data_IF_386483420746
#
_entry.id   IF_386483420746
#
_cell.length_a   1.000
_cell.length_b   1.000
_cell.length_c   1.000
_cell.angle_alpha   90.00
_cell.angle_beta   90.00
_cell.angle_gamma   90.00
#
_symmetry.space_group_name_H-M   'P 1'
#
loop_
_entity.id
_entity.type
_entity.pdbx_description
1 polymer ?
#
# COMPACT_ATOMS: atom_id res chain seq x y z
N UNK A 1 4.16 -5.85 -47.89
CA UNK A 1 4.84 -6.38 -46.64
C UNK A 1 3.23 -6.14 -45.92
N UNK A 2 2.85 -7.36 -44.76
CA UNK A 2 1.76 -7.28 -43.82
C UNK A 2 1.81 -6.14 -42.92
N UNK A 3 1.27 -5.71 -42.18
CA UNK A 3 1.06 -4.80 -40.98
C UNK A 3 0.64 -5.81 -39.86
N UNK A 4 1.10 -6.29 -39.03
CA UNK A 4 0.82 -6.92 -37.86
C UNK A 4 -0.33 -6.36 -37.47
N UNK A 5 -1.53 -7.11 -37.34
CA UNK A 5 -2.59 -6.16 -36.44
C UNK A 5 -2.11 -6.96 -34.89
N UNK A 6 -1.94 -6.34 -34.09
CA UNK A 6 -1.78 -6.03 -32.93
C UNK A 6 -3.35 -6.62 -32.06
N UNK A 7 -3.36 -7.87 -31.90
CA UNK A 7 -4.64 -7.94 -30.82
C UNK A 7 -4.67 -7.37 -29.97
N UNK A 8 -5.78 -6.27 -29.22
CA UNK A 8 -5.61 -5.95 -27.72
C UNK A 8 -5.98 -6.91 -26.80
N UNK A 9 -5.33 -7.90 -26.55
CA UNK A 9 -4.81 -9.11 -25.48
C UNK A 9 -4.94 -8.00 -24.30
N UNK A 10 -5.62 -7.88 -23.42
CA UNK A 10 -5.64 -7.34 -22.27
C UNK A 10 -4.48 -8.09 -21.50
N UNK A 11 -3.36 -7.08 -21.70
CA UNK A 11 -2.39 -7.33 -20.99
C UNK A 11 -2.11 -7.17 -18.98
N UNK A 12 -2.57 -7.74 -18.26
CA UNK A 12 -2.93 -8.10 -17.34
C UNK A 12 -1.46 -7.87 -16.76
N UNK A 13 -0.43 -7.11 -15.49
CA UNK A 13 0.64 -7.05 -15.41
C UNK A 13 0.91 -7.44 -13.33
N UNK A 14 1.87 -7.21 -13.03
CA UNK A 14 1.87 -7.29 -11.45
C UNK A 14 1.34 -5.93 -11.23
N UNK A 15 0.58 -5.99 -9.99
CA UNK A 15 0.53 -4.07 -9.83
C UNK A 15 1.32 -3.51 -8.93
N UNK A 16 2.14 -4.43 -8.26
CA UNK A 16 3.66 -3.53 -8.09
C UNK A 16 4.20 -2.46 -9.26
N UNK A 17 3.75 -2.48 -10.49
CA UNK A 17 4.21 -1.38 -11.19
C UNK A 17 3.14 0.03 -11.41
N UNK A 18 2.12 -0.46 -10.78
CA UNK A 18 1.25 0.71 -10.85
C UNK A 18 0.65 1.30 -9.14
N UNK A 19 0.88 0.23 -8.76
CA UNK A 19 0.59 0.39 -6.68
C UNK A 19 1.40 -0.37 -5.98
N UNK A 20 2.67 -0.49 -5.76
CA UNK A 20 3.54 -1.38 -4.94
C UNK A 20 3.08 -0.49 -2.90
N UNK A 21 2.12 0.04 -3.07
CA UNK A 21 1.43 0.37 -1.48
C UNK A 21 0.32 1.36 -2.01
N UNK A 22 -0.99 0.27 -2.14
CA UNK A 22 -2.37 0.71 -2.71
C UNK A 22 -3.44 1.42 -1.50
N UNK A 23 -2.89 1.72 -0.39
CA UNK A 23 -3.42 2.79 0.86
C UNK A 23 -3.72 3.81 -0.35
N UNK A 24 -2.15 4.60 -0.67
CA UNK A 24 -2.41 5.53 -1.12
C UNK A 24 -3.81 6.29 -2.14
N UNK A 25 -3.58 4.94 -3.30
CA UNK A 25 -4.58 4.90 -4.50
C UNK A 25 -5.81 4.74 -3.93
N UNK A 26 -5.92 3.92 -2.85
CA UNK A 26 -7.36 3.87 -2.37
C UNK A 26 -8.25 5.14 -1.86
N UNK A 27 -7.22 5.77 -1.07
CA UNK A 27 -7.81 7.13 -0.64
C UNK A 27 -7.84 7.89 -1.59
N UNK A 28 -7.17 8.11 -2.41
CA UNK A 28 -7.48 8.95 -3.86
C UNK A 28 -8.58 8.37 -4.54
N UNK A 29 -8.85 7.30 -4.52
CA UNK A 29 -10.04 6.68 -5.17
C UNK A 29 -11.69 7.19 -4.44
N UNK A 30 -11.19 6.87 -2.65
CA UNK A 30 -12.56 7.16 -2.16
C UNK A 30 -12.49 8.58 -2.16
N UNK A 31 -11.40 9.57 -2.33
CA UNK A 31 -11.77 10.86 -2.37
C UNK A 31 -12.40 11.31 -3.60
N UNK A 32 -12.23 10.78 -4.35
CA UNK A 32 -12.49 11.39 -5.92
C UNK A 32 -14.09 10.72 -6.31
N UNK A 33 -14.52 9.32 -5.16
CA UNK A 33 -15.83 9.16 -4.97
C UNK A 33 -16.75 10.39 -4.29
N UNK A 34 -16.21 10.45 -3.61
CA UNK A 34 -16.80 11.08 -2.30
C UNK A 34 -16.82 13.04 -3.02
N UNK A 35 -16.11 13.13 -3.44
CA UNK A 35 -16.10 14.68 -4.62
C UNK A 35 -16.75 14.61 -5.58
N UNK A 36 -17.34 13.02 -6.22
CA UNK A 36 -17.99 12.65 -7.26
C UNK A 36 -19.67 12.70 -6.65
N UNK A 37 -19.83 12.01 -5.67
CA UNK A 37 -21.07 12.39 -5.18
C UNK A 37 -21.54 14.14 -4.54
N UNK A 38 -20.30 14.59 -4.24
CA UNK A 38 -20.70 15.97 -3.90
C UNK A 38 -20.72 16.85 -4.74
N UNK A 39 -20.04 17.16 -5.98
CA UNK A 39 -19.97 18.42 -7.26
C UNK A 39 -19.47 17.60 -8.23
N UNK A 40 -19.85 18.02 -9.52
CA UNK A 40 -19.78 17.78 -11.06
C UNK A 40 -18.57 18.91 -11.48
N UNK A 41 -17.00 18.16 -10.75
CA UNK A 41 -16.01 18.98 -11.23
C UNK A 41 -15.20 17.63 -10.99
N UNK A 42 -13.81 17.24 -12.15
CA UNK A 42 -12.82 16.71 -11.63
C UNK A 42 -11.83 17.18 -10.85
N UNK A 43 -11.13 16.53 -9.94
CA UNK A 43 -9.83 16.74 -9.19
C UNK A 43 -8.95 16.41 -10.05
N UNK A 44 -8.04 17.43 -9.98
CA UNK A 44 -6.55 16.93 -10.36
C UNK A 44 -5.82 16.46 -9.94
N UNK A 45 -5.31 15.07 -11.07
CA UNK A 45 -4.10 14.01 -10.76
C UNK A 45 -3.30 14.11 -10.24
N UNK A 46 -2.91 14.06 -9.23
CA UNK A 46 -1.42 14.12 -8.77
C UNK A 46 -0.72 12.90 -8.93
N UNK A 47 0.12 12.27 -10.54
CA UNK A 47 0.80 11.32 -10.93
C UNK A 47 2.50 11.14 -10.26
N UNK A 48 2.45 10.65 -9.15
CA UNK A 48 3.94 10.32 -8.56
C UNK A 48 4.20 9.04 -8.35
N UNK A 49 6.04 8.59 -9.08
CA UNK A 49 6.29 7.52 -8.92
C UNK A 49 5.55 6.53 -7.97
N UNK A 50 5.59 5.64 -8.53
CA UNK A 50 4.93 3.94 -7.80
C UNK A 50 5.93 3.28 -7.05
N UNK A 51 6.82 2.95 -7.56
CA UNK A 51 7.62 1.93 -7.21
C UNK A 51 8.20 1.66 -5.73
N UNK A 52 8.31 2.71 -5.11
CA UNK A 52 8.39 2.83 -3.89
C UNK A 52 7.61 2.91 -2.77
N UNK A 53 7.09 1.62 -2.53
CA UNK A 53 6.06 1.39 -1.61
C UNK A 53 6.39 1.75 0.22
N UNK A 54 7.48 2.16 0.62
CA UNK A 54 8.22 2.53 2.18
C UNK A 54 8.00 4.14 2.72
N UNK A 55 8.05 5.37 1.79
CA UNK A 55 8.30 6.82 2.76
C UNK A 55 7.58 7.27 1.60
N UNK A 56 7.64 7.86 0.65
CA UNK A 56 6.65 8.86 0.48
C UNK A 56 5.16 9.00 0.12
N UNK A 57 5.04 7.68 -0.31
CA UNK A 57 3.18 7.43 -0.47
C UNK A 57 3.05 7.71 1.15
N UNK A 58 3.68 6.94 2.49
CA UNK A 58 3.23 6.84 3.39
C UNK A 58 2.90 7.59 4.09
N UNK A 59 3.49 9.07 4.15
CA UNK A 59 3.66 10.42 4.83
C UNK A 59 2.34 10.88 4.05
N UNK A 60 2.25 10.91 2.71
CA UNK A 60 0.85 11.39 2.28
C UNK A 60 -0.24 10.96 2.58
N UNK A 61 -0.23 9.58 2.50
CA UNK A 61 -1.98 8.66 3.16
C UNK A 61 -1.55 9.46 4.85
N UNK A 62 -0.92 9.43 5.51
CA UNK A 62 -0.65 10.16 6.95
C UNK A 62 -1.07 11.26 7.13
N UNK A 63 -0.30 12.43 6.03
CA UNK A 63 -1.01 13.76 6.34
C UNK A 63 -2.56 14.02 5.77
N UNK A 64 -3.27 13.07 4.51
CA UNK A 64 -4.51 12.66 4.34
C UNK A 64 -5.43 13.01 5.54
N UNK A 65 -5.06 11.41 6.02
CA UNK A 65 -5.73 11.28 7.30
C UNK A 65 -5.38 11.97 8.54
N UNK A 66 -4.63 12.80 8.79
CA UNK A 66 -4.44 13.62 10.01
C UNK A 66 -5.87 14.85 9.62
N UNK A 67 -5.61 15.05 7.84
CA UNK A 67 -6.77 16.25 7.88
C UNK A 67 -7.90 16.07 7.60
N UNK A 68 -8.04 14.73 7.36
CA UNK A 68 -9.82 14.34 7.60
C UNK A 68 -9.77 13.63 9.22
N UNK A 69 -8.80 13.92 10.34
CA UNK A 69 -9.17 13.39 11.20
C UNK A 69 -9.22 12.12 11.72
N UNK A 70 -9.21 11.34 10.96
CA UNK A 70 -8.90 9.54 10.61
C UNK A 70 -7.52 8.96 11.39
N UNK A 71 -7.63 7.90 12.11
CA UNK A 71 -6.60 7.52 12.52
C UNK A 71 -5.72 6.08 11.76
N UNK A 72 -4.72 6.65 11.21
CA UNK A 72 -3.60 6.13 10.15
C UNK A 72 -2.68 5.29 11.19
N UNK A 73 -2.73 3.84 10.93
CA UNK A 73 -1.40 3.14 11.73
C UNK A 73 -0.97 2.29 10.33
N UNK A 74 0.85 2.09 10.38
CA UNK A 74 1.16 1.38 9.27
C UNK A 74 1.96 0.24 10.42
N UNK A 75 1.70 -1.05 10.00
CA UNK A 75 2.55 -2.08 10.40
C UNK A 75 3.61 -2.51 9.78
N UNK A 76 5.17 -2.35 9.85
CA UNK A 76 6.07 -2.50 9.00
C UNK A 76 7.32 -3.03 9.77
N UNK A 77 7.68 -4.34 9.87
CA UNK A 77 8.60 -4.77 10.71
C UNK A 77 9.53 -4.70 10.03
N UNK A 78 11.03 -3.78 10.78
CA UNK A 78 12.46 -3.84 10.39
C UNK A 78 12.98 -5.52 10.38
N UNK A 79 13.08 -6.13 9.26
CA UNK A 79 13.30 -7.06 9.17
C UNK A 79 15.11 -6.86 8.90
N UNK A 80 16.02 -7.68 9.31
CA UNK A 80 17.16 -7.88 9.32
C UNK A 80 17.80 -8.17 7.95
N UNK A 81 17.37 -8.74 7.13
CA UNK A 81 17.77 -9.44 5.85
C UNK A 81 17.06 -9.20 4.66
N UNK A 82 17.88 -8.65 3.57
CA UNK A 82 16.60 -8.48 2.45
C UNK A 82 16.38 -10.12 2.13
N UNK A 83 15.26 -10.07 1.82
CA UNK A 83 14.59 -11.68 0.98
C UNK A 83 14.03 -11.25 -0.53
N UNK A 84 14.43 -12.28 -1.01
CA UNK A 84 13.92 -12.40 -3.00
C UNK A 84 12.79 -12.71 -2.68
N UNK A 85 11.80 -12.26 -3.27
CA UNK A 85 9.92 -12.27 -3.54
C UNK A 85 9.96 -13.52 -3.62
N UNK A 86 11.14 -14.56 -4.54
CA UNK A 86 11.02 -15.70 -4.65
C UNK A 86 12.13 -17.12 -3.93
N UNK A 87 12.22 -16.55 -3.24
CA UNK A 87 12.54 -17.24 -1.81
C UNK A 87 11.66 -18.17 -0.55
N UNK A 88 12.72 -19.52 -1.38
CA UNK A 88 11.64 -20.72 -0.76
C UNK A 88 12.31 -21.69 0.57
N UNK A 89 13.70 -21.19 0.81
CA UNK A 89 14.33 -21.68 1.71
C UNK A 89 13.41 -21.47 3.22
N UNK A 90 12.61 -22.83 3.60
CA UNK A 90 11.63 -22.68 4.91
C UNK A 90 12.86 -21.57 6.09
N UNK A 91 14.14 -22.10 6.49
CA UNK A 91 14.90 -21.43 7.75
C UNK A 91 14.89 -19.92 7.00
N UNK A 92 14.82 -19.26 6.16
CA UNK A 92 14.81 -17.83 5.94
C UNK A 92 13.16 -17.34 6.31
N UNK A 93 12.18 -17.87 6.02
CA UNK A 93 11.33 -17.58 5.55
C UNK A 93 10.29 -17.47 7.21
N UNK A 94 10.99 -18.70 8.09
CA UNK A 94 10.59 -19.21 9.53
C UNK A 94 11.07 -17.83 10.33
N UNK A 95 12.62 -17.26 9.81
CA UNK A 95 13.06 -15.93 10.80
C UNK A 95 12.39 -14.95 10.17
N UNK A 96 11.90 -14.47 9.33
CA UNK A 96 11.09 -13.59 8.38
C UNK A 96 9.99 -13.55 9.96
N UNK A 97 8.79 -14.64 9.64
CA UNK A 97 8.07 -14.57 10.83
C UNK A 97 8.13 -14.30 12.09
N UNK A 98 9.20 -14.85 12.73
CA UNK A 98 9.65 -14.34 14.08
C UNK A 98 10.33 -13.21 14.43
N UNK A 99 10.90 -12.71 13.20
CA UNK A 99 11.31 -11.37 13.27
C UNK A 99 10.08 -10.30 13.43
N UNK A 100 9.13 -10.98 12.73
CA UNK A 100 7.46 -9.95 12.86
C UNK A 100 6.96 -10.39 14.06
N UNK A 101 6.95 -11.21 14.65
CA UNK A 101 6.16 -11.53 15.75
C UNK A 101 6.73 -11.26 16.99
N UNK A 102 8.19 -10.82 17.20
CA UNK A 102 8.80 -9.90 17.91
C UNK A 102 8.64 -8.70 18.08
N UNK A 103 8.11 -7.67 16.30
CA UNK A 103 7.72 -6.51 16.30
C UNK A 103 6.69 -6.54 16.61
N UNK A 104 5.38 -7.52 16.78
CA UNK A 104 4.33 -7.79 16.93
C UNK A 104 4.30 -7.03 18.50
N UNK A 105 4.92 -7.89 19.03
CA UNK A 105 4.88 -8.20 20.81
C UNK A 105 5.39 -6.30 21.33
N UNK A 106 6.51 -6.28 20.46
CA UNK A 106 7.25 -4.63 20.25
C UNK A 106 6.10 -3.35 20.32
N UNK A 107 5.16 -3.82 19.75
CA UNK A 107 4.03 -2.94 19.27
C UNK A 107 2.91 -2.96 19.79
N UNK A 108 2.63 -4.38 20.75
CA UNK A 108 1.48 -4.22 21.25
C UNK A 108 0.19 -3.39 21.44
N UNK A 109 0.93 -2.51 22.39
CA UNK A 109 0.14 -0.67 22.45
C UNK A 109 -0.37 -0.54 20.99
N UNK A 110 0.00 -0.83 19.90
CA UNK A 110 -0.26 0.07 18.96
C UNK A 110 -1.37 -1.07 18.07
N UNK A 111 -0.86 -2.41 18.38
CA UNK A 111 -2.24 -3.70 17.99
C UNK A 111 -3.41 -3.31 18.55
N UNK A 112 -3.19 -3.29 20.14
CA UNK A 112 -4.40 -3.00 21.07
C UNK A 112 -5.49 -1.91 20.50
N UNK A 113 -4.86 -0.88 20.10
CA UNK A 113 -5.30 0.46 20.03
C UNK A 113 -6.40 0.29 18.56
N UNK A 114 -5.71 -0.48 17.82
CA UNK A 114 -6.34 -0.78 16.45
C UNK A 114 -7.19 -1.66 16.68
N UNK A 115 -7.50 -2.64 17.78
CA UNK A 115 -8.21 -3.86 18.20
C UNK A 115 -9.64 -2.66 18.34
N UNK A 116 -9.29 -1.97 19.43
CA UNK A 116 -10.46 -0.86 20.10
C UNK A 116 -11.19 -0.04 19.33
N UNK A 117 -9.93 0.34 17.62
CA UNK A 117 -10.66 1.27 17.03
C UNK A 117 -11.72 0.05 16.25
N UNK A 118 -12.01 -0.87 16.13
CA UNK A 118 -12.26 -1.92 15.04
C UNK A 118 -13.56 -2.35 15.49
N UNK A 119 -13.75 -2.58 17.03
CA UNK A 119 -14.99 -3.21 17.97
C UNK A 119 -15.77 -2.68 18.10
#
# INVERSE_FOLDING_TARGET
>A
MQHPRFSLQKVVMDDGLIANNPPYDAVAEISEYYLHQRMKTPAPCSHTQITDSKFRPTDRVRAWYDDVGAAFSRLSPVLRNTTAIDDTDPTRILRKMWETHVYIHQNMETTEKIGELIN
#
